data_IF_187296432171
#
_entry.id   IF_187296432171
#
_cell.length_a   1.000
_cell.length_b   1.000
_cell.length_c   1.000
_cell.angle_alpha   90.00
_cell.angle_beta   90.00
_cell.angle_gamma   90.00
#
_symmetry.space_group_name_H-M   'P 1'
#
loop_
_entity.id
_entity.type
_entity.pdbx_description
1 polymer ?
#
# COMPACT_ATOMS: atom_id res chain seq x y z
N UNK A 1 -6.39 10.91 -6.15
CA UNK A 1 -5.11 10.91 -5.96
C UNK A 1 -4.65 11.67 -4.57
N UNK A 2 -4.22 13.14 -4.27
CA UNK A 2 -3.96 14.18 -3.22
C UNK A 2 -6.03 13.39 -2.57
N UNK A 3 -7.01 13.93 -2.97
CA UNK A 3 -8.07 13.74 -3.05
C UNK A 3 -8.10 12.46 -1.92
N UNK A 4 -8.12 11.66 -2.45
CA UNK A 4 -8.19 10.41 -1.99
C UNK A 4 -7.43 9.62 -0.68
N UNK A 5 -6.46 10.74 -0.20
CA UNK A 5 -5.71 10.29 0.83
C UNK A 5 -6.10 11.46 2.06
N UNK A 6 -6.76 12.62 1.56
CA UNK A 6 -7.55 12.92 2.57
C UNK A 6 -9.14 12.36 2.83
N UNK A 7 -9.24 11.67 1.86
CA UNK A 7 -10.46 11.39 1.88
C UNK A 7 -10.46 9.82 2.98
N UNK A 8 -9.57 9.15 3.08
CA UNK A 8 -9.40 8.25 4.15
C UNK A 8 -8.80 8.47 4.70
N UNK A 9 -8.20 9.60 5.25
CA UNK A 9 -7.57 10.22 6.35
C UNK A 9 -8.46 10.71 7.09
N UNK A 10 -9.23 11.52 6.60
CA UNK A 10 -10.44 11.98 6.93
C UNK A 10 -11.65 10.71 7.39
N UNK A 11 -11.46 9.36 6.61
CA UNK A 11 -12.28 8.16 6.95
C UNK A 11 -11.94 7.62 8.36
N UNK A 12 -10.71 7.43 8.41
CA UNK A 12 -10.18 6.74 9.30
C UNK A 12 -9.99 7.54 10.52
N UNK A 13 -10.13 8.60 10.57
CA UNK A 13 -9.63 9.60 12.12
C UNK A 13 -10.83 10.86 12.06
N UNK A 14 -11.59 11.19 11.02
CA UNK A 14 -12.26 12.60 11.39
C UNK A 14 -11.72 13.44 11.06
N UNK A 15 -12.50 14.34 10.71
CA UNK A 15 -12.32 15.73 10.95
C UNK A 15 -12.18 16.82 12.22
N UNK A 16 -12.45 16.09 13.38
CA UNK A 16 -12.55 16.47 14.68
C UNK A 16 -10.39 16.91 15.19
N UNK A 17 -11.13 17.91 16.13
CA UNK A 17 -9.42 18.10 16.65
C UNK A 17 -8.96 17.20 17.20
N UNK A 18 -9.42 16.07 18.05
CA UNK A 18 -8.94 14.95 18.34
C UNK A 18 -8.78 13.92 17.29
N UNK A 19 -9.55 13.84 16.57
CA UNK A 19 -9.10 12.60 14.85
C UNK A 19 -7.56 13.61 14.30
N UNK A 20 -7.77 14.55 13.85
CA UNK A 20 -6.70 15.28 13.42
C UNK A 20 -4.73 14.78 14.14
N UNK A 21 -4.97 15.08 16.17
CA UNK A 21 -4.25 14.62 16.77
C UNK A 21 -3.65 13.24 16.73
N UNK A 22 -4.84 12.16 16.54
CA UNK A 22 -4.48 10.55 16.12
C UNK A 22 -3.98 10.53 15.34
N UNK A 23 -4.86 10.90 13.77
CA UNK A 23 -3.56 11.25 12.78
C UNK A 23 -2.71 11.31 12.70
N UNK A 24 -1.74 12.52 13.75
CA UNK A 24 -0.17 12.78 13.50
C UNK A 24 0.46 12.50 14.01
N UNK A 25 -0.27 11.30 15.73
CA UNK A 25 0.30 10.64 16.43
C UNK A 25 0.98 9.06 15.80
N UNK A 26 -0.33 8.62 14.64
CA UNK A 26 -0.36 7.34 13.90
C UNK A 26 1.08 7.77 13.34
N UNK A 27 0.86 8.64 12.31
CA UNK A 27 1.93 9.32 11.12
C UNK A 27 3.53 9.47 11.90
N UNK A 28 3.39 9.97 13.14
CA UNK A 28 4.87 10.13 13.99
C UNK A 28 5.69 8.61 14.33
N UNK A 29 4.36 7.76 14.52
CA UNK A 29 4.59 6.50 14.86
C UNK A 29 5.39 5.46 13.68
N UNK A 30 5.00 5.72 12.77
CA UNK A 30 5.22 4.98 11.12
C UNK A 30 6.81 5.98 10.70
N UNK A 31 7.15 7.17 10.87
CA UNK A 31 8.34 7.60 10.35
C UNK A 31 8.97 7.52 11.75
N UNK A 32 8.82 6.97 12.63
CA UNK A 32 10.00 6.55 13.78
C UNK A 32 10.28 5.16 13.26
N UNK A 33 9.52 4.00 13.25
CA UNK A 33 9.54 2.77 12.61
C UNK A 33 10.13 2.84 11.06
N UNK A 34 10.13 3.51 10.46
CA UNK A 34 10.56 3.69 9.08
C UNK A 34 12.42 3.84 9.34
N UNK A 35 12.71 4.75 10.44
CA UNK A 35 14.10 5.13 10.91
C UNK A 35 14.90 4.44 11.73
N UNK A 36 13.83 3.20 12.29
CA UNK A 36 14.49 2.42 13.35
C UNK A 36 14.81 0.98 12.79
N UNK A 37 13.92 0.47 11.58
CA UNK A 37 13.71 -0.62 10.96
C UNK A 37 13.65 -0.10 9.64
N UNK A 38 14.48 -0.23 8.79
CA UNK A 38 14.63 0.65 7.05
C UNK A 38 13.90 -1.23 6.44
N UNK A 39 13.76 -2.34 6.76
CA UNK A 39 12.97 -2.91 5.93
C UNK A 39 11.56 -2.91 6.21
N UNK A 40 10.99 -1.84 7.06
CA UNK A 40 9.82 -1.99 6.77
C UNK A 40 9.00 -1.52 6.09
N UNK A 41 9.18 -0.73 4.94
CA UNK A 41 9.19 -0.21 3.64
C UNK A 41 8.61 -1.44 2.70
N UNK A 42 9.78 -2.08 2.22
CA UNK A 42 10.07 -2.98 1.37
C UNK A 42 9.15 -4.09 2.03
N UNK A 43 8.87 -4.45 3.29
CA UNK A 43 8.07 -5.62 4.19
C UNK A 43 6.68 -4.89 3.37
N UNK A 44 6.16 -3.97 3.65
CA UNK A 44 5.05 -3.49 3.45
C UNK A 44 4.49 -3.23 2.26
N UNK A 45 5.36 -3.43 0.80
CA UNK A 45 5.28 -3.41 -0.50
C UNK A 45 4.84 -4.68 -0.51
N UNK A 46 5.84 -5.37 -0.51
CA UNK A 46 5.55 -7.71 -0.17
C UNK A 46 4.62 -7.69 0.16
N UNK A 47 3.66 -7.57 1.68
CA UNK A 47 2.94 -8.00 2.37
C UNK A 47 1.33 -7.18 1.85
N UNK A 48 1.96 -6.09 1.48
CA UNK A 48 0.22 -5.66 0.09
C UNK A 48 0.40 -5.57 -0.98
N UNK A 49 1.40 -6.61 -0.87
CA UNK A 49 1.08 -7.26 -2.73
C UNK A 49 1.18 -5.92 -3.71
N UNK A 50 1.78 -4.93 -3.48
CA UNK A 50 1.28 -3.23 -4.31
C UNK A 50 2.03 -3.55 -5.27
N UNK A 51 2.84 -4.58 -6.11
CA UNK A 51 3.71 -4.65 -7.14
C UNK A 51 3.62 -6.37 -7.70
N UNK A 52 2.36 -7.17 -7.09
CA UNK A 52 2.00 -8.15 -7.48
C UNK A 52 1.46 -8.20 -8.75
N UNK A 53 1.60 -9.00 -9.81
CA UNK A 53 0.56 -9.05 -11.13
C UNK A 53 -0.75 -9.51 -11.12
N UNK A 54 -1.26 -10.13 -11.62
CA UNK A 54 -2.26 -10.41 -11.94
C UNK A 54 -2.26 -11.99 -11.49
N UNK A 55 -2.72 -12.98 -10.76
CA UNK A 55 -2.84 -14.69 -10.75
C UNK A 55 -3.09 -14.97 -12.69
N UNK A 56 -2.13 -15.68 -12.99
CA UNK A 56 -2.18 -16.52 -14.14
C UNK A 56 -2.30 -17.98 -13.98
N UNK A 57 -3.33 -18.75 -14.81
CA UNK A 57 -3.22 -20.40 -14.56
C UNK A 57 -3.03 -20.90 -15.76
N UNK A 58 -2.22 -21.88 -15.86
CA UNK A 58 -1.76 -22.35 -16.65
C UNK A 58 -2.51 -23.40 -17.70
N UNK A 59 -3.21 -22.88 -19.01
CA UNK A 59 -4.62 -23.90 -19.30
C UNK A 59 -3.77 -24.61 -20.83
N UNK A 60 -3.96 -25.40 -20.89
CA UNK A 60 -3.11 -25.69 -21.79
C UNK A 60 -1.60 -25.64 -21.81
N UNK A 61 -0.81 -25.12 -21.21
CA UNK A 61 0.95 -24.73 -21.48
C UNK A 61 0.54 -23.42 -22.14
N UNK A 62 -0.59 -22.40 -21.91
CA UNK A 62 -0.42 -21.18 -22.16
C UNK A 62 -1.38 -20.30 -20.92
N UNK A 63 -0.62 -19.40 -20.55
CA UNK A 63 -1.07 -18.55 -19.57
C UNK A 63 -2.15 -18.01 -19.98
N UNK A 64 -3.20 -18.21 -18.57
CA UNK A 64 -4.92 -17.69 -18.87
C UNK A 64 -5.10 -16.95 -17.76
N UNK A 65 -5.74 -15.85 -18.00
CA UNK A 65 -5.85 -15.22 -16.09
C UNK A 65 -7.05 -15.87 -15.56
N UNK A 66 -6.61 -16.10 -14.20
CA UNK A 66 -6.92 -17.18 -12.81
C UNK A 66 -8.53 -16.48 -13.20
N UNK A 67 -9.35 -17.41 -12.94
CA UNK A 67 -10.93 -17.22 -12.20
C UNK A 67 -11.29 -16.13 -11.47
N UNK A 68 -12.18 -15.42 -11.89
CA UNK A 68 -11.47 -13.57 -10.98
C UNK A 68 -13.05 -14.24 -9.87
N UNK A 69 -12.31 -14.23 -8.56
CA UNK A 69 -13.33 -14.21 -7.61
C UNK A 69 -13.18 -13.37 -6.41
N UNK A 70 -14.63 -12.64 -6.44
CA UNK A 70 -15.04 -11.46 -5.82
C UNK A 70 -14.63 -11.34 -4.39
N UNK A 71 -14.51 -12.47 -3.79
CA UNK A 71 -13.72 -11.74 -2.38
C UNK A 71 -12.54 -12.11 -2.19
N UNK A 72 -11.56 -13.06 -3.35
CA UNK A 72 -10.00 -13.00 -3.07
C UNK A 72 -9.87 -11.40 -3.84
N UNK A 73 -10.38 -10.66 -4.99
CA UNK A 73 -10.66 -9.40 -5.12
C UNK A 73 -10.47 -8.21 -3.96
N UNK A 74 -11.86 -8.26 -3.24
CA UNK A 74 -11.84 -7.80 -2.35
C UNK A 74 -10.96 -7.77 -1.17
N UNK A 75 -10.55 -8.86 -0.46
CA UNK A 75 -9.45 -8.87 0.41
C UNK A 75 -8.09 -8.70 -0.54
N UNK A 76 -7.86 -8.76 -1.13
CA UNK A 76 -6.19 -8.19 -2.27
C UNK A 76 -6.53 -6.33 -2.35
N UNK A 77 -8.14 -6.21 -2.63
CA UNK A 77 -7.61 -5.06 -2.55
C UNK A 77 -7.70 -4.14 -1.00
N UNK A 78 -8.47 -4.55 -0.08
CA UNK A 78 -8.60 -4.18 1.21
C UNK A 78 -7.05 -4.44 2.18
N UNK A 79 -6.12 -5.73 1.54
CA UNK A 79 -5.12 -5.26 1.88
C UNK A 79 -3.18 -4.44 1.55
N UNK A 80 -3.75 -3.76 -0.11
CA UNK A 80 -3.19 -2.69 -0.91
C UNK A 80 -3.70 -1.64 -0.40
N UNK A 81 -4.91 -1.37 0.02
CA UNK A 81 -5.27 -0.05 0.41
C UNK A 81 -4.97 0.32 2.20
N UNK A 82 -4.26 -1.02 3.11
CA UNK A 82 -4.00 -0.40 3.81
C UNK A 82 -2.21 -0.31 4.05
N UNK A 83 -2.12 -1.30 3.35
CA UNK A 83 -0.13 -1.43 3.16
C UNK A 83 -0.11 0.47 2.55
N UNK A 84 -0.95 1.01 1.69
CA UNK A 84 -0.46 1.98 1.19
C UNK A 84 -0.82 3.32 2.11
N UNK A 85 -1.62 3.45 3.02
CA UNK A 85 -2.01 3.92 4.23
C UNK A 85 -1.01 4.10 5.16
N UNK A 86 -0.48 2.62 5.53
CA UNK A 86 0.94 3.12 6.26
C UNK A 86 2.13 3.36 5.55
N UNK A 87 2.53 3.00 4.59
CA UNK A 87 3.49 3.93 3.78
C UNK A 87 3.19 5.56 3.60
N UNK A 88 2.24 5.77 3.22
CA UNK A 88 2.10 7.60 3.40
C UNK A 88 2.35 7.81 5.14
N UNK A 89 1.85 7.10 6.03
CA UNK A 89 2.08 7.32 7.32
C UNK A 89 3.38 7.57 7.75
N UNK A 90 4.26 6.29 7.38
CA UNK A 90 5.85 6.41 7.15
C UNK A 90 6.14 7.81 6.62
N UNK A 91 5.84 8.29 5.88
CA UNK A 91 6.14 9.52 4.48
C UNK A 91 6.40 9.29 3.54
N UNK A 92 6.17 8.08 2.86
CA UNK A 92 6.39 7.93 1.25
C UNK A 92 5.38 8.92 0.72
N UNK A 93 6.29 9.57 0.19
CA UNK A 93 5.43 10.25 -1.41
C UNK A 93 4.97 9.66 -2.67
N UNK A 94 4.57 10.17 -3.47
CA UNK A 94 3.91 9.46 -4.70
C UNK A 94 5.16 9.55 -5.70
N UNK A 95 6.10 10.42 -5.37
CA UNK A 95 7.64 10.05 -5.91
C UNK A 95 8.72 8.80 -5.52
N UNK A 96 8.40 8.69 -4.38
CA UNK A 96 9.30 7.60 -3.83
C UNK A 96 8.82 6.14 -4.23
N UNK A 97 7.28 6.02 -4.19
CA UNK A 97 6.53 4.93 -4.50
C UNK A 97 6.80 4.56 -6.15
N UNK A 98 6.92 5.58 -7.43
CA UNK A 98 7.08 5.49 -8.74
C UNK A 98 8.44 4.95 -8.65
N UNK A 99 9.37 5.83 -7.84
CA UNK A 99 10.94 5.21 -8.29
C UNK A 99 11.13 3.86 -7.35
N UNK A 100 10.60 3.41 -6.79
CA UNK A 100 10.65 2.16 -6.28
C UNK A 100 10.31 1.10 -7.27
N UNK A 101 9.15 1.77 -8.15
CA UNK A 101 8.00 0.87 -9.15
C UNK A 101 9.23 0.90 -10.12
N UNK A 102 10.17 1.77 -10.68
CA UNK A 102 11.22 1.53 -12.14
C UNK A 102 11.87 1.30 -11.24
N UNK A 103 12.65 1.02 -10.51
CA UNK A 103 14.10 0.52 -9.85
C UNK A 103 13.67 -1.41 -9.61
N UNK A 104 12.08 -1.27 -9.51
CA UNK A 104 12.11 -3.01 -9.89
C UNK A 104 11.76 -3.36 -11.23
N UNK A 105 11.24 -2.68 -12.06
CA UNK A 105 11.69 -3.10 -13.70
C UNK A 105 12.88 -2.93 -14.84
N UNK A 106 13.84 -2.41 -13.78
CA UNK A 106 15.06 -2.77 -14.32
C UNK A 106 16.02 -3.90 -13.57
N UNK A 107 15.95 -4.36 -13.05
CA UNK A 107 16.23 -5.59 -12.51
C UNK A 107 15.60 -7.30 -13.36
N UNK A 108 15.30 -6.59 -14.18
CA UNK A 108 14.91 -8.14 -15.16
C UNK A 108 15.61 -8.23 -16.27
#
# INVERSE_FOLDING_TARGET
MILDRLGTLLARFGTTLEGRRTAAEHARTWRRARVHVPEIVPDLIAHGGLFMGQAVTMEGGVPSPARMDPCQLAYEAGRRDLAVQLLAAAGLTTTDLNELMREQDYDL
#
